data_IF_094742254824
#
_entry.id   IF_094742254824
#
_cell.length_a   1.000
_cell.length_b   1.000
_cell.length_c   1.000
_cell.angle_alpha   90.00
_cell.angle_beta   90.00
_cell.angle_gamma   90.00
#
_symmetry.space_group_name_H-M   'P 1'
#
loop_
_entity.id
_entity.type
_entity.pdbx_description
1 polymer ?
#
# COMPACT_ATOMS: atom_id res chain seq x y z
N UNK A 1 -30.85 -9.59 -7.89
CA UNK A 1 -29.33 -8.83 -8.36
C UNK A 1 -29.68 -7.23 -8.32
N UNK A 2 -29.25 -7.02 -7.06
CA UNK A 2 -29.05 -5.66 -7.25
C UNK A 2 -27.76 -4.42 -6.63
N UNK A 3 -27.06 -4.66 -7.63
CA UNK A 3 -26.11 -3.93 -7.56
C UNK A 3 -25.71 -2.29 -7.34
N UNK A 4 -26.26 -1.44 -6.42
CA UNK A 4 -25.42 -0.25 -6.84
C UNK A 4 -25.53 0.32 -5.30
N UNK A 5 -24.18 -0.01 -4.56
CA UNK A 5 -23.53 1.02 -3.89
C UNK A 5 -24.25 2.54 -3.34
N UNK A 6 -24.84 2.59 -2.31
CA UNK A 6 -25.10 4.10 -1.72
C UNK A 6 -23.99 4.06 -1.00
N UNK A 7 -22.43 5.11 -1.57
CA UNK A 7 -21.74 5.27 -1.03
C UNK A 7 -21.63 6.67 -1.09
N UNK A 8 -21.80 7.72 -0.05
CA UNK A 8 -21.48 8.85 0.60
C UNK A 8 -20.93 9.61 -0.23
N UNK A 9 -21.34 11.11 -0.90
CA UNK A 9 -20.43 12.39 -1.04
C UNK A 9 -19.01 12.76 -0.58
N UNK A 10 -18.73 12.53 -0.33
CA UNK A 10 -17.10 12.41 0.51
C UNK A 10 -16.49 12.32 -1.06
N UNK A 11 -16.03 13.35 -1.54
CA UNK A 11 -15.39 13.41 -2.74
C UNK A 11 -14.22 12.36 -2.98
N UNK A 12 -14.32 10.84 -3.58
CA UNK A 12 -13.61 10.40 -3.67
C UNK A 12 -12.40 10.51 -5.01
N UNK A 13 -11.67 11.42 -4.36
CA UNK A 13 -10.71 11.81 -5.62
C UNK A 13 -9.62 10.51 -5.76
N UNK A 14 -9.87 9.61 -6.63
CA UNK A 14 -8.89 8.80 -7.15
C UNK A 14 -7.73 9.38 -7.90
N UNK A 15 -6.13 9.09 -7.07
CA UNK A 15 -4.91 9.62 -7.54
C UNK A 15 -4.31 8.32 -8.33
N UNK A 16 -3.03 8.91 -8.92
CA UNK A 16 -1.97 8.30 -9.53
C UNK A 16 -0.79 8.03 -8.74
N UNK A 17 -0.58 7.07 -8.01
CA UNK A 17 0.83 7.04 -6.90
C UNK A 17 1.92 5.92 -7.77
N UNK A 18 3.15 6.18 -7.99
CA UNK A 18 4.22 5.84 -7.75
C UNK A 18 4.99 4.97 -7.22
N UNK A 19 5.20 3.94 -6.94
CA UNK A 19 5.93 3.24 -6.15
C UNK A 19 7.09 3.35 -6.11
N UNK A 20 8.07 3.61 -4.59
CA UNK A 20 9.11 4.39 -4.06
C UNK A 20 10.08 3.35 -3.66
N UNK A 21 9.20 1.62 -3.25
CA UNK A 21 9.66 0.33 -2.92
C UNK A 21 8.89 -0.59 -3.29
N UNK A 22 9.44 -1.65 -3.37
CA UNK A 22 9.07 -2.97 -3.63
C UNK A 22 7.95 -3.62 -2.37
N UNK A 23 6.61 -3.88 -2.88
CA UNK A 23 5.89 -4.74 -2.18
C UNK A 23 5.53 -6.44 -2.87
N UNK A 24 5.93 -7.09 -1.40
CA UNK A 24 5.45 -8.41 -1.95
C UNK A 24 4.22 -8.53 -0.80
N UNK A 25 3.13 -8.70 -1.37
CA UNK A 25 1.73 -9.51 -0.24
C UNK A 25 1.97 -10.66 0.01
N UNK A 26 3.04 -11.75 0.12
CA UNK A 26 3.47 -12.66 0.68
C UNK A 26 4.16 -12.45 2.56
N UNK A 27 4.73 -11.34 2.23
CA UNK A 27 5.17 -10.78 3.38
C UNK A 27 4.16 -10.38 4.26
N UNK A 28 2.85 -10.23 3.97
CA UNK A 28 1.72 -9.49 5.00
C UNK A 28 1.19 -11.13 5.12
N UNK A 29 1.86 -12.22 5.25
CA UNK A 29 0.65 -13.67 5.56
C UNK A 29 -0.52 -13.92 4.76
N UNK A 30 -0.76 -13.29 4.28
CA UNK A 30 -2.36 -13.48 3.67
C UNK A 30 -3.55 -12.18 4.78
N UNK A 31 -3.01 -11.35 5.42
CA UNK A 31 -3.75 -10.53 5.60
C UNK A 31 -4.95 -9.99 5.03
N UNK A 32 -4.92 -9.66 3.51
CA UNK A 32 -5.99 -9.98 2.46
C UNK A 32 -5.24 -10.62 1.22
N UNK A 33 -6.25 -11.60 0.86
CA UNK A 33 -5.84 -12.84 -0.40
C UNK A 33 -6.03 -11.78 -1.97
N UNK A 34 -6.34 -10.45 -1.58
CA UNK A 34 -6.24 -9.65 -2.83
C UNK A 34 -5.43 -8.51 -2.68
N UNK A 35 -4.30 -8.77 -1.48
CA UNK A 35 -3.20 -7.82 -1.90
C UNK A 35 -2.72 -8.09 -3.40
N UNK A 36 -2.16 -6.68 -3.46
CA UNK A 36 -1.22 -6.45 -5.09
C UNK A 36 -0.13 -6.34 -4.27
N UNK A 37 0.83 -6.93 -5.11
CA UNK A 37 2.22 -6.63 -5.45
C UNK A 37 2.37 -5.94 -6.30
N UNK A 38 3.52 -4.94 -5.99
CA UNK A 38 3.86 -4.20 -7.04
C UNK A 38 5.68 -3.95 -6.83
N UNK A 39 6.32 -3.40 -7.95
CA UNK A 39 7.87 -3.23 -7.86
C UNK A 39 8.01 -1.52 -7.92
N UNK A 40 9.22 -1.47 -7.26
CA UNK A 40 10.00 -0.03 -7.78
C UNK A 40 9.08 0.82 -8.91
N UNK A 41 9.02 1.67 -9.20
CA UNK A 41 8.68 2.50 -10.46
C UNK A 41 6.98 2.37 -11.18
N UNK A 42 6.69 1.16 -10.74
CA UNK A 42 5.72 0.87 -11.26
C UNK A 42 4.78 2.20 -10.55
N UNK A 43 3.26 2.05 -11.86
CA UNK A 43 2.60 3.75 -11.29
C UNK A 43 1.30 2.84 -10.95
N UNK A 44 0.23 3.10 -9.97
CA UNK A 44 -1.20 2.30 -8.81
C UNK A 44 -2.08 3.50 -9.39
N UNK A 45 -3.14 3.22 -9.89
CA UNK A 45 -4.29 4.21 -9.50
C UNK A 45 -4.85 3.71 -7.96
N UNK A 46 -5.10 4.68 -7.65
CA UNK A 46 -5.77 4.48 -6.27
C UNK A 46 -7.03 5.42 -6.03
N UNK A 47 -8.21 4.20 -5.92
CA UNK A 47 -9.72 4.18 -6.05
C UNK A 47 -10.26 4.61 -4.78
N UNK A 48 -9.79 4.12 -3.49
CA UNK A 48 -9.90 4.58 -2.14
C UNK A 48 -9.31 4.78 -1.18
N UNK A 49 -8.28 5.49 -0.73
CA UNK A 49 -7.75 5.75 0.33
C UNK A 49 -8.35 6.07 1.64
N UNK A 50 -10.19 6.13 2.25
CA UNK A 50 -10.27 6.16 3.00
C UNK A 50 -9.75 5.07 4.58
N UNK A 51 -9.45 4.34 4.19
CA UNK A 51 -8.62 3.41 5.52
C UNK A 51 -6.96 3.28 5.40
N UNK A 52 -6.91 3.99 6.86
CA UNK A 52 -5.37 3.85 7.01
C UNK A 52 -4.52 2.84 7.06
N UNK A 53 -4.75 1.34 6.85
CA UNK A 53 -3.79 0.47 6.94
C UNK A 53 -3.41 0.06 5.16
N UNK A 54 -4.80 -0.10 4.76
CA UNK A 54 -5.31 -0.90 3.25
C UNK A 54 -5.55 -0.11 2.47
N UNK A 55 -5.73 0.96 1.25
CA UNK A 55 -5.86 1.34 0.07
C UNK A 55 -6.10 0.58 -0.63
N UNK A 56 -7.45 0.95 -1.46
CA UNK A 56 -8.03 -0.22 -3.23
C UNK A 56 -7.25 0.99 -3.90
N UNK A 57 -6.54 -0.69 -4.62
CA UNK A 57 -5.58 0.44 -5.69
C UNK A 57 -5.75 -0.63 -7.02
N UNK A 58 -5.52 -0.21 -8.37
CA UNK A 58 -5.03 -1.30 -9.41
C UNK A 58 -4.22 -1.50 -10.29
N UNK A 59 -3.20 -1.86 -10.65
CA UNK A 59 -1.88 -1.70 -11.33
C UNK A 59 -2.42 -1.56 -12.68
N UNK A 60 -1.29 -0.66 -13.39
CA UNK A 60 -1.27 -0.10 -14.50
C UNK A 60 -0.05 -1.17 -15.51
N UNK A 61 -0.41 -1.36 -16.33
CA UNK A 61 0.27 -2.33 -17.22
C UNK A 61 1.50 -1.66 -17.83
N UNK A 62 2.73 -2.42 -18.49
CA UNK A 62 3.43 -1.63 -19.20
C UNK A 62 2.78 -0.60 -20.62
N UNK A 63 1.07 -1.58 -20.88
CA UNK A 63 0.46 -0.96 -21.97
C UNK A 63 -0.58 0.27 -21.68
N UNK A 64 -0.28 0.26 -20.90
CA UNK A 64 -1.50 1.81 -20.07
C UNK A 64 -2.97 1.11 -19.78
N UNK A 65 -3.14 -0.49 -19.58
CA UNK A 65 -4.55 -0.85 -19.19
C UNK A 65 -4.45 -1.05 -18.15
N UNK A 66 -5.34 -0.98 -17.23
CA UNK A 66 -5.91 -1.21 -16.21
C UNK A 66 -6.05 -2.58 -15.44
N UNK A 67 -5.12 -2.91 -14.61
CA UNK A 67 -5.37 -4.74 -14.47
C UNK A 67 -6.52 -4.45 -13.30
N UNK A 68 -6.29 -5.96 -12.63
CA UNK A 68 -7.29 -6.18 -11.41
C UNK A 68 -7.53 -5.04 -10.45
N UNK A 69 -8.22 -5.22 -9.36
CA UNK A 69 -8.66 -4.12 -8.37
C UNK A 69 -8.02 -5.12 -7.37
N UNK A 70 -7.22 -4.59 -6.12
CA UNK A 70 -6.93 -5.11 -5.56
C UNK A 70 -6.50 -4.06 -4.03
N UNK A 71 -5.77 -4.93 -2.78
CA UNK A 71 -5.30 -3.74 -1.62
C UNK A 71 -3.50 -3.63 -1.38
N UNK A 72 -3.44 -1.95 -1.78
CA UNK A 72 -1.94 -1.98 -1.15
C UNK A 72 -1.63 -1.23 0.39
N UNK A 73 -0.19 -1.32 1.19
CA UNK A 73 -0.34 -0.89 2.01
C UNK A 73 -0.51 0.65 1.83
N UNK A 74 -1.39 1.04 3.18
CA UNK A 74 -1.10 2.52 2.85
C UNK A 74 0.18 3.29 3.83
N UNK A 75 0.25 5.07 3.02
CA UNK A 75 1.29 5.26 3.75
C UNK A 75 1.74 5.10 4.90
N UNK A 76 0.66 5.39 5.64
CA UNK A 76 0.89 5.58 7.34
C UNK A 76 1.11 3.80 7.48
N UNK A 77 0.86 3.05 6.94
CA UNK A 77 1.11 1.64 7.48
C UNK A 77 3.21 1.42 6.81
N UNK A 78 3.49 2.03 5.95
CA UNK A 78 4.50 1.57 5.50
C UNK A 78 5.71 2.69 6.38
N UNK A 79 5.42 3.88 6.50
CA UNK A 79 5.87 4.66 7.67
C UNK A 79 6.14 4.28 9.00
N UNK A 80 4.99 3.46 9.11
CA UNK A 80 5.31 2.79 10.66
C UNK A 80 6.04 1.56 10.75
N UNK A 81 6.10 1.10 9.85
CA UNK A 81 7.32 -0.33 9.74
C UNK A 81 8.13 0.02 9.72
N UNK A 82 8.59 1.02 8.80
CA UNK A 82 9.85 1.80 8.71
C UNK A 82 10.48 2.55 10.00
N UNK A 83 9.33 3.25 10.64
CA UNK A 83 9.97 3.62 11.80
C UNK A 83 10.41 2.89 12.80
N UNK A 84 10.24 1.49 13.00
CA UNK A 84 9.98 0.38 13.57
C UNK A 84 11.32 0.66 13.83
N UNK A 85 11.77 -0.40 12.51
CA UNK A 85 13.27 -0.55 12.09
C UNK A 85 14.40 0.47 12.32
N UNK A 86 14.26 1.40 11.97
CA UNK A 86 15.22 2.99 12.47
C UNK A 86 15.22 2.78 13.94
N UNK A 87 14.32 2.71 14.98
CA UNK A 87 14.57 3.01 16.20
C UNK A 87 15.28 1.94 16.92
N UNK A 88 15.17 0.08 16.02
CA UNK A 88 15.63 -0.93 16.59
C UNK A 88 17.07 -0.60 16.08
N UNK A 89 17.40 0.04 14.85
CA UNK A 89 19.03 0.67 14.52
C UNK A 89 19.57 1.47 15.66
N UNK A 90 18.90 2.65 16.45
CA UNK A 90 19.54 3.04 17.17
C UNK A 90 20.11 2.43 18.32
N UNK A 91 19.01 1.63 19.15
CA UNK A 91 19.23 0.87 20.49
C UNK A 91 20.65 -0.15 20.02
N UNK A 92 21.39 -0.73 19.27
CA UNK A 92 22.05 -1.32 18.64
C UNK A 92 23.21 -0.69 18.76
N UNK A 93 23.70 0.36 18.83
CA UNK A 93 24.70 1.23 19.20
C UNK A 93 25.33 2.06 20.16
N UNK A 94 24.02 1.55 20.95
CA UNK A 94 24.64 2.00 22.87
C UNK A 94 25.11 0.48 23.50
N UNK A 95 25.55 -0.15 22.73
CA UNK A 95 25.75 -2.16 23.64
C UNK A 95 27.03 -2.17 22.78
N UNK A 96 28.25 -1.37 22.77
CA UNK A 96 29.79 -1.68 22.44
C UNK A 96 30.61 -0.49 22.98
N UNK A 97 30.30 -0.26 24.00
CA UNK A 97 31.62 0.64 24.72
C UNK A 97 31.46 0.12 26.00
N UNK A 98 32.56 -0.76 26.44
CA UNK A 98 32.78 -1.01 27.51
C UNK A 98 34.28 -2.23 26.90
#
# INVERSE_FOLDING_TARGET
MMNSSSGSLRANRSFYIRALFDYDKQWDCGVLSQALDFNFGEVLHVMDSSDDEWWQARRINQQGELEELGYIPSKHRVERKEWSRMKSKGENKHVSRH
#
